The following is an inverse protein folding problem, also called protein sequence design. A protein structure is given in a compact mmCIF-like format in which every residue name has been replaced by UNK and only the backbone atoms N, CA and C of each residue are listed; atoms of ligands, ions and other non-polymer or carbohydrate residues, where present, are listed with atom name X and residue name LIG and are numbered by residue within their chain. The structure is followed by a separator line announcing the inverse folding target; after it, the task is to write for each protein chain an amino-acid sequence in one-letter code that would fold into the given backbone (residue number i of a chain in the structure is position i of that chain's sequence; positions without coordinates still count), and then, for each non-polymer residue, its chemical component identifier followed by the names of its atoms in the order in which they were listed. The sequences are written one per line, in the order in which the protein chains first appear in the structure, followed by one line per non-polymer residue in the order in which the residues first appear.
data_IF_970027355569
#
_entry.id   IF_970027355569
#
_cell.length_a   1.000
_cell.length_b   1.000
_cell.length_c   1.000
_cell.angle_alpha   90.00
_cell.angle_beta   90.00
_cell.angle_gamma   90.00
#
_symmetry.space_group_name_H-M   'P 1'
#
loop_
_entity.id
_entity.type
_entity.pdbx_description
1 polymer ?
#
# COMPACT_ATOMS: atom_id res chain seq x y z
N UNK A 1 -10.96 1.95 18.24
CA UNK A 1 -9.26 1.60 18.55
C UNK A 1 -8.65 2.05 18.37
N UNK A 2 -7.32 2.15 19.22
CA UNK A 2 -5.84 2.39 18.18
C UNK A 2 -5.64 1.96 17.23
N UNK A 3 -5.70 2.63 16.07
CA UNK A 3 -5.13 2.18 15.04
C UNK A 3 -3.17 2.78 14.16
N UNK A 4 -2.43 1.84 14.06
CA UNK A 4 -1.46 2.24 13.27
C UNK A 4 -1.35 2.38 11.73
N UNK A 5 -0.36 3.33 11.50
CA UNK A 5 -0.76 3.36 10.02
C UNK A 5 1.06 4.16 9.83
N UNK A 6 1.47 3.91 8.92
CA UNK A 6 2.85 4.42 8.19
C UNK A 6 2.96 6.31 8.03
N UNK A 7 3.45 6.89 8.78
CA UNK A 7 3.70 8.73 8.87
C UNK A 7 3.81 8.81 7.27
N UNK A 8 3.00 9.81 6.92
CA UNK A 8 2.62 10.32 5.09
C UNK A 8 2.25 9.47 4.19
N UNK A 9 1.50 8.31 4.93
CA UNK A 9 0.20 7.95 3.36
C UNK A 9 -0.63 8.49 3.97
N UNK A 10 -0.84 7.92 2.84
CA UNK A 10 -3.12 7.85 2.43
C UNK A 10 -3.93 7.13 3.80
N UNK A 11 -3.01 6.00 3.95
CA UNK A 11 -3.49 5.00 5.29
C UNK A 11 -3.94 6.11 6.54
N UNK A 12 -2.71 6.71 6.87
CA UNK A 12 -2.77 7.86 8.42
C UNK A 12 -3.78 8.86 7.84
N UNK A 13 -3.94 9.41 6.69
CA UNK A 13 -4.52 10.50 6.27
C UNK A 13 -6.46 9.97 6.35
N UNK A 14 -6.77 8.88 5.75
CA UNK A 14 -7.53 8.12 6.01
C UNK A 14 -7.88 7.94 7.63
N UNK A 15 -7.52 7.43 8.09
CA UNK A 15 -7.39 6.82 9.69
C UNK A 15 -7.73 8.68 10.40
N UNK A 16 -7.00 9.15 10.08
CA UNK A 16 -6.93 10.99 11.31
C UNK A 16 -8.33 11.40 10.75
N UNK A 17 -9.25 11.10 9.46
CA UNK A 17 -10.34 11.73 9.13
C UNK A 17 -11.43 10.65 9.62
N UNK A 18 -11.22 9.90 10.27
CA UNK A 18 -12.17 8.80 10.70
C UNK A 18 -12.78 9.15 12.04
N UNK A 19 -13.14 8.31 12.80
CA UNK A 19 -13.40 8.18 14.60
C UNK A 19 -12.61 7.25 15.30
N UNK A 20 -11.52 6.86 14.45
CA UNK A 20 -10.54 6.18 15.31
C UNK A 20 -9.30 6.89 16.33
N UNK A 21 -8.36 6.20 16.90
CA UNK A 21 -7.53 6.87 17.51
C UNK A 21 -6.07 6.92 16.33
N UNK A 22 -5.64 7.45 15.75
CA UNK A 22 -4.66 7.30 14.85
C UNK A 22 -3.16 7.47 15.75
N UNK A 23 -2.29 6.53 15.34
CA UNK A 23 -0.96 5.69 16.35
C UNK A 23 0.37 5.90 14.74
N UNK A 24 0.95 7.01 15.05
CA UNK A 24 1.90 6.99 13.35
C UNK A 24 3.49 6.37 13.88
N UNK A 25 3.67 5.75 12.80
CA UNK A 25 5.49 4.96 12.52
C UNK A 25 6.00 5.14 12.01
N UNK A 26 7.27 5.66 11.89
CA UNK A 26 7.96 6.07 10.22
C UNK A 26 8.16 4.36 9.20
N UNK A 27 8.25 3.89 10.30
CA UNK A 27 8.28 2.26 8.90
C UNK A 27 6.82 1.46 8.88
N UNK A 28 6.80 0.74 7.63
CA UNK A 28 5.53 -0.43 7.62
C UNK A 28 6.06 -1.00 8.55
N UNK A 29 7.23 -1.76 8.88
CA UNK A 29 7.22 -2.79 10.11
C UNK A 29 6.80 -2.47 11.50
N UNK A 30 7.70 -1.10 12.17
CA UNK A 30 7.01 -0.78 13.40
C UNK A 30 5.40 -0.49 12.92
N UNK A 31 4.47 -0.78 11.99
CA UNK A 31 2.93 -0.62 12.41
C UNK A 31 2.72 -1.89 12.59
N UNK A 32 3.61 -3.10 12.14
CA UNK A 32 2.78 -4.22 12.80
C UNK A 32 3.47 -4.97 14.03
N UNK A 33 4.85 -4.42 14.34
CA UNK A 33 5.12 -4.84 15.52
C UNK A 33 4.18 -4.16 17.02
N UNK A 34 3.74 -2.99 16.81
CA UNK A 34 2.75 -1.93 17.21
C UNK A 34 1.52 -3.24 17.97
N UNK A 35 0.58 -3.72 16.54
CA UNK A 35 -0.33 -5.05 16.60
C UNK A 35 0.12 -5.81 17.14
N UNK A 36 1.29 -6.54 17.15
CA UNK A 36 1.86 -7.84 17.46
C UNK A 36 2.07 -7.32 19.21
N UNK A 37 2.95 -6.49 19.22
CA UNK A 37 2.81 -5.84 20.90
C UNK A 37 1.66 -5.82 21.63
N UNK A 38 0.47 -5.71 20.98
CA UNK A 38 -0.98 -4.62 21.60
C UNK A 38 -0.83 -3.28 21.78
N UNK A 39 -0.23 -2.56 21.46
CA UNK A 39 0.09 -1.21 20.96
C UNK A 39 -0.62 -0.55 20.19
N UNK A 40 -0.88 -1.16 19.70
CA UNK A 40 -2.28 -1.07 18.81
C UNK A 40 -3.30 -2.49 18.62
N UNK A 41 -4.80 -1.47 18.51
CA UNK A 41 -5.90 -2.59 17.99
C UNK A 41 -5.88 -3.31 16.85
N UNK A 42 -5.02 -2.46 15.78
CA UNK A 42 -5.16 -3.28 14.53
C UNK A 42 -3.79 -2.05 13.43
N UNK A 43 -3.76 -2.17 12.63
CA UNK A 43 -2.65 -1.30 11.59
C UNK A 43 -3.47 -1.39 10.20
N UNK A 44 -3.53 -0.44 9.72
CA UNK A 44 -4.13 0.14 8.04
C UNK A 44 -2.71 0.31 7.55
N UNK A 45 -2.45 -0.34 6.14
CA UNK A 45 -1.33 -0.59 5.96
C UNK A 45 -1.93 -0.54 4.02
N UNK A 46 -0.89 -0.95 2.87
CA UNK A 46 -1.32 -1.19 1.27
C UNK A 46 -1.75 -2.97 1.94
N UNK A 47 -2.74 -3.78 1.19
CA UNK A 47 -2.78 -4.71 1.08
C UNK A 47 -2.08 -5.72 0.36
N UNK A 48 -0.94 -5.47 -0.36
CA UNK A 48 -0.43 -6.37 -1.14
C UNK A 48 1.24 -6.43 -0.23
N UNK A 49 1.39 -4.96 0.88
CA UNK A 49 1.98 -5.22 1.63
C UNK A 49 1.53 -6.17 2.79
N UNK A 50 0.50 -6.09 3.29
CA UNK A 50 0.24 -7.22 4.30
C UNK A 50 -0.29 -8.36 4.30
N UNK A 51 -0.42 -8.89 3.23
CA UNK A 51 -1.26 -10.31 2.77
C UNK A 51 -0.39 -11.21 3.23
N UNK A 52 0.96 -11.31 2.47
CA UNK A 52 1.94 -12.05 2.93
C UNK A 52 2.47 -12.37 4.11
N UNK A 53 2.45 -10.95 5.13
CA UNK A 53 2.94 -10.96 6.37
C UNK A 53 1.63 -11.66 7.30
N UNK A 54 0.35 -11.72 7.00
CA UNK A 54 -0.85 -12.17 7.62
C UNK A 54 -0.47 -13.90 6.82
N UNK A 55 -0.38 -14.41 5.86
CA UNK A 55 -0.33 -15.67 5.56
C UNK A 55 1.20 -16.43 6.25
N UNK A 56 2.48 -15.75 6.58
CA UNK A 56 3.43 -16.09 7.43
C UNK A 56 3.04 -15.88 8.61
N UNK A 57 2.03 -15.45 9.50
CA UNK A 57 1.86 -14.85 10.72
C UNK A 57 1.76 -16.19 11.71
N UNK A 58 1.70 -17.49 11.22
CA UNK A 58 0.98 -18.70 11.67
C UNK A 58 -0.56 -18.68 12.44
N UNK A 59 -1.40 -17.38 11.53
CA UNK A 59 -2.47 -17.16 12.54
C UNK A 59 -2.48 -16.42 13.67
N UNK A 60 -1.44 -15.66 13.59
CA UNK A 60 -1.17 -14.51 14.61
C UNK A 60 -1.98 -13.17 14.18
N UNK A 61 -2.37 -13.04 13.12
CA UNK A 61 -2.59 -11.88 12.16
C UNK A 61 -3.85 -12.27 11.26
N UNK A 62 -4.54 -11.61 11.22
CA UNK A 62 -5.97 -11.99 10.58
C UNK A 62 -6.36 -10.37 9.59
N UNK A 63 -6.92 -10.47 8.45
CA UNK A 63 -7.41 -9.70 7.99
C UNK A 63 -8.76 -8.95 8.60
N UNK A 64 -9.17 -8.11 8.82
CA UNK A 64 -10.70 -7.85 9.57
C UNK A 64 -11.40 -7.15 8.76
N UNK A 65 -10.82 -6.45 7.57
CA UNK A 65 -11.50 -5.45 6.86
C UNK A 65 -10.80 -5.06 5.59
N UNK A 66 -11.12 -3.98 4.42
CA UNK A 66 -10.61 -3.71 3.24
C UNK A 66 -11.23 -2.36 3.05
N UNK A 67 -10.58 -1.53 2.80
CA UNK A 67 -10.62 -0.14 2.05
C UNK A 67 -10.37 0.45 0.74
N UNK A 68 -10.62 0.78 0.26
CA UNK A 68 -10.55 1.49 -0.93
C UNK A 68 -9.92 2.99 -1.01
N UNK A 69 -8.81 3.10 -0.93
CA UNK A 69 -8.14 4.79 -0.98
C UNK A 69 -6.94 4.29 -1.76
N UNK A 70 -7.39 5.90 -2.19
CA UNK A 70 -5.87 6.07 -3.70
C UNK A 70 -6.97 6.05 -5.09
N UNK A 71 -5.69 6.00 -5.76
CA UNK A 71 -6.17 6.24 -7.32
C UNK A 71 -5.17 5.01 -8.19
N UNK A 72 -4.33 4.64 -7.33
CA UNK A 72 -3.29 3.66 -8.06
C UNK A 72 -1.42 4.35 -7.60
N UNK A 73 -0.53 2.93 -8.03
CA UNK A 73 0.57 3.87 -7.48
C UNK A 73 0.95 4.39 -8.57
N UNK A 74 1.46 5.15 -8.72
CA UNK A 74 2.17 5.88 -9.79
C UNK A 74 3.64 7.03 -9.41
N UNK A 75 4.82 7.10 -10.37
CA UNK A 75 5.67 7.93 -10.42
C UNK A 75 5.58 9.45 -10.08
N UNK A 76 6.29 9.37 -8.51
CA UNK A 76 6.45 11.01 -8.26
C UNK A 76 7.75 11.88 -9.40
N UNK A 77 7.49 12.91 -9.37
CA UNK A 77 8.29 13.48 -11.06
C UNK A 77 8.15 15.12 -10.13
N UNK A 78 9.66 15.92 -9.94
CA UNK A 78 9.12 17.43 -9.93
C UNK A 78 8.31 18.02 -10.88
N UNK A 79 7.61 18.69 -10.36
CA UNK A 79 6.63 19.74 -11.08
C UNK A 79 7.30 20.67 -12.98
N UNK A 80 8.70 21.08 -12.27
CA UNK A 80 9.50 21.06 -13.21
C UNK A 80 10.28 20.69 -14.26
N UNK A 81 9.77 19.24 -14.30
CA UNK A 81 10.54 17.86 -14.86
C UNK A 81 9.44 17.35 -15.93
N UNK A 82 8.96 18.35 -16.91
CA UNK A 82 7.82 18.19 -17.88
C UNK A 82 8.15 16.90 -18.70
N UNK A 83 9.48 17.39 -19.51
CA UNK A 83 10.04 16.05 -20.29
C UNK A 83 10.18 14.95 -19.85
N UNK A 84 10.65 14.71 -18.53
CA UNK A 84 10.69 13.76 -17.94
C UNK A 84 9.54 12.67 -17.87
N UNK A 85 8.78 13.82 -16.61
CA UNK A 85 7.29 13.16 -17.14
C UNK A 85 6.41 12.44 -18.22
N UNK A 86 6.87 13.20 -19.27
CA UNK A 86 5.95 12.37 -20.51
C UNK A 86 7.21 11.03 -21.11
N UNK A 87 8.39 11.26 -21.05
CA UNK A 87 8.67 9.86 -21.03
C UNK A 87 9.00 8.60 -20.78
N UNK A 88 8.27 8.92 -19.35
CA UNK A 88 7.85 8.23 -18.04
C UNK A 88 6.68 7.57 -18.53
N UNK A 89 5.60 8.39 -18.62
CA UNK A 89 4.11 8.08 -19.27
C UNK A 89 4.26 7.06 -20.53
N UNK A 90 5.10 7.77 -21.11
CA UNK A 90 4.86 6.92 -22.98
C UNK A 90 5.93 5.51 -22.63
N UNK A 91 6.69 5.09 -21.77
CA UNK A 91 7.38 3.88 -21.63
C UNK A 91 5.82 3.33 -20.79
N UNK A 92 5.48 3.35 -19.37
CA UNK A 92 4.29 2.71 -19.34
C UNK A 92 3.38 2.52 -19.88
N UNK A 93 3.05 3.62 -20.53
CA UNK A 93 1.95 3.64 -21.74
C UNK A 93 1.80 2.08 -22.68
N UNK A 94 3.63 1.86 -23.19
CA UNK A 94 3.70 1.07 -23.98
C UNK A 94 3.68 -0.59 -22.96
N UNK A 95 4.43 -0.62 -21.91
CA UNK A 95 4.39 -1.77 -21.58
C UNK A 95 2.96 -2.13 -20.99
N UNK A 96 2.11 -1.11 -20.78
CA UNK A 96 0.55 -1.14 -20.52
C UNK A 96 0.10 -2.24 -22.03
N UNK A 97 0.22 -1.46 -23.06
CA UNK A 97 -0.35 -1.38 -24.31
C UNK A 97 0.01 -3.06 -24.68
N UNK A 98 1.59 -3.34 -24.76
CA UNK A 98 1.97 -4.90 -25.07
C UNK A 98 1.48 -5.88 -23.52
N UNK A 99 1.19 -5.38 -22.84
CA UNK A 99 1.01 -6.27 -21.19
C UNK A 99 2.06 -6.75 -20.53
N UNK A 100 2.89 -6.37 -20.91
CA UNK A 100 4.71 -6.60 -20.09
C UNK A 100 4.00 -6.28 -18.60
N UNK A 101 3.50 -4.94 -18.71
CA UNK A 101 3.65 -4.60 -16.85
C UNK A 101 2.86 -5.79 -16.38
N UNK A 102 1.71 -6.31 -17.03
CA UNK A 102 0.27 -7.42 -16.29
C UNK A 102 1.14 -8.31 -16.15
N UNK A 103 2.23 -8.90 -17.04
CA UNK A 103 3.34 -9.94 -16.72
C UNK A 103 3.86 -9.63 -15.17
N UNK A 104 4.37 -8.14 -15.43
CA UNK A 104 4.90 -8.05 -14.27
C UNK A 104 4.50 -8.24 -12.98
N UNK A 105 3.11 -7.55 -12.85
CA UNK A 105 1.83 -7.56 -11.88
C UNK A 105 2.16 -9.01 -11.05
N UNK A 106 1.89 -9.89 -12.27
CA UNK A 106 1.40 -11.36 -11.94
C UNK A 106 2.73 -12.30 -11.08
N UNK A 107 3.51 -11.39 -12.10
CA UNK A 107 5.07 -12.31 -11.34
C UNK A 107 5.37 -11.98 -9.65
N UNK A 108 5.00 -11.08 -9.16
CA UNK A 108 5.26 -10.23 -7.96
C UNK A 108 3.94 -10.49 -6.96
N UNK A 109 2.65 -10.05 -7.40
CA UNK A 109 1.60 -10.11 -6.69
C UNK A 109 1.19 -11.79 -6.78
N UNK A 110 1.26 -12.48 -7.54
CA UNK A 110 0.49 -13.56 -7.86
C UNK A 110 -0.88 -13.58 -8.98
N UNK A 111 -1.41 -14.47 -9.39
CA UNK A 111 -1.97 -14.74 -10.90
C UNK A 111 -3.88 -13.75 -10.44
N UNK A 112 -4.09 -13.81 -8.84
CA UNK A 112 -4.97 -12.87 -8.75
C UNK A 112 -5.09 -11.42 -8.55
N UNK A 113 -3.79 -11.10 -8.60
CA UNK A 113 -3.72 -9.50 -8.63
C UNK A 113 -4.32 -8.39 -9.41
N UNK A 114 -4.89 -7.61 -9.05
CA UNK A 114 -5.40 -6.32 -9.96
C UNK A 114 -4.37 -5.62 -11.14
N UNK A 115 -4.95 -6.07 -12.27
CA UNK A 115 -4.26 -5.27 -13.12
C UNK A 115 -4.80 -3.93 -13.62
N UNK A 116 -3.74 -3.23 -14.64
CA UNK A 116 -3.75 -1.81 -14.82
C UNK A 116 -4.92 -1.61 -16.14
#
# INVERSE_FOLDING_TARGET
GVIAAQTATIQAGFIAASGATLVEFATPDETIQAVRNGEADAVLADGDYLLPIVGESNGELEVVGQESIGGGIGMGIRESDGDLKAKMDKAIGTMKADGTLNTMIKKWFGDDANVF
#
